data_IF_071027345714
#
_entry.id   IF_071027345714
#
_cell.length_a   1.000
_cell.length_b   1.000
_cell.length_c   1.000
_cell.angle_alpha   90.00
_cell.angle_beta   90.00
_cell.angle_gamma   90.00
#
_symmetry.space_group_name_H-M   'P 1'
#
loop_
_entity.id
_entity.type
_entity.pdbx_description
1 polymer ?
#
# COMPACT_ATOMS: atom_id res chain seq x y z
N UNK A 1 30.92 10.15 6.12
CA UNK A 1 32.52 10.27 6.81
C UNK A 1 32.61 10.11 7.93
N UNK A 2 34.30 9.69 8.28
CA UNK A 2 34.59 9.54 9.91
C UNK A 2 34.11 10.68 10.96
N UNK A 3 34.22 12.09 10.06
CA UNK A 3 33.40 12.81 10.41
C UNK A 3 32.43 13.36 10.80
N UNK A 4 31.31 12.29 10.62
CA UNK A 4 29.61 12.28 10.73
C UNK A 4 29.68 11.70 11.97
N UNK A 5 30.59 10.79 12.54
CA UNK A 5 30.56 10.28 13.05
C UNK A 5 30.42 10.40 14.93
N UNK A 6 31.54 12.15 14.66
CA UNK A 6 32.33 12.55 15.55
C UNK A 6 30.90 13.65 16.39
N UNK A 7 30.77 13.70 15.30
CA UNK A 7 29.47 15.51 15.60
C UNK A 7 28.05 15.06 15.74
N UNK A 8 28.08 13.58 16.50
CA UNK A 8 26.86 13.63 17.08
C UNK A 8 25.77 12.74 16.47
N UNK A 9 26.16 13.24 14.71
CA UNK A 9 24.87 13.01 13.45
C UNK A 9 25.09 11.56 13.10
N UNK A 10 25.98 10.86 13.56
CA UNK A 10 25.47 9.29 13.01
C UNK A 10 24.73 8.28 13.73
N UNK A 11 24.50 9.17 15.02
CA UNK A 11 23.01 8.51 15.94
C UNK A 11 21.91 8.52 15.29
N UNK A 12 21.23 9.42 14.53
CA UNK A 12 20.05 9.55 13.89
C UNK A 12 19.94 8.85 12.88
N UNK A 13 21.28 8.23 12.43
CA UNK A 13 20.85 7.98 10.92
C UNK A 13 20.17 6.21 11.17
N UNK A 14 20.33 6.24 12.22
CA UNK A 14 20.30 4.19 12.87
C UNK A 14 18.82 4.30 13.59
N UNK A 15 17.97 5.41 12.81
CA UNK A 15 16.26 5.18 13.60
C UNK A 15 15.05 5.77 12.80
N UNK A 16 16.03 5.51 11.65
CA UNK A 16 14.83 5.37 10.20
C UNK A 16 14.98 3.97 9.77
N UNK A 17 13.17 3.37 9.93
CA UNK A 17 13.29 2.43 8.91
C UNK A 17 13.52 2.47 7.82
N UNK A 18 13.97 1.97 7.30
CA UNK A 18 14.49 1.52 5.61
C UNK A 18 13.09 1.55 4.72
N UNK A 19 12.96 2.46 3.71
CA UNK A 19 11.52 2.12 3.12
C UNK A 19 12.09 1.58 1.83
N UNK A 20 11.13 0.87 1.13
CA UNK A 20 11.27 0.22 -0.07
C UNK A 20 12.22 0.94 -1.18
N UNK A 21 11.02 2.74 -1.03
CA UNK A 21 11.72 4.00 -1.99
C UNK A 21 13.00 3.87 -1.78
N UNK A 22 13.77 3.67 -0.46
CA UNK A 22 15.38 4.19 -0.57
C UNK A 22 15.86 3.28 -1.22
N UNK A 23 15.75 2.22 -1.42
CA UNK A 23 16.27 1.24 -1.92
C UNK A 23 16.13 0.91 -3.99
N UNK A 24 15.07 1.55 -4.06
CA UNK A 24 14.68 1.21 -5.35
C UNK A 24 14.60 2.44 -6.59
N UNK A 25 15.12 3.58 -5.89
CA UNK A 25 15.50 5.16 -6.30
C UNK A 25 14.55 5.49 -7.31
N UNK A 26 13.45 5.13 -7.26
CA UNK A 26 12.03 5.71 -8.17
C UNK A 26 11.38 6.62 -7.29
N UNK A 27 10.49 7.32 -7.40
CA UNK A 27 9.25 8.13 -6.81
C UNK A 27 8.20 7.48 -6.72
N UNK A 28 7.83 7.15 -5.98
CA UNK A 28 6.26 6.11 -5.85
C UNK A 28 5.08 6.62 -7.02
N UNK A 29 4.33 5.80 -7.88
CA UNK A 29 3.89 6.20 -8.50
C UNK A 29 2.48 6.78 -7.43
N UNK A 30 2.28 8.40 -7.92
CA UNK A 30 1.41 8.50 -6.86
C UNK A 30 -0.50 8.72 -7.57
N UNK A 31 -0.97 7.87 -7.26
CA UNK A 31 -2.47 7.58 -8.13
C UNK A 31 -3.33 9.19 -7.68
N UNK A 32 -3.63 9.42 -8.73
CA UNK A 32 -4.42 10.68 -8.51
C UNK A 32 -5.83 10.79 -8.07
N UNK A 33 -6.18 10.89 -6.62
CA UNK A 33 -7.21 10.60 -5.97
C UNK A 33 -8.21 10.56 -6.74
N UNK A 34 -8.20 12.28 -7.18
CA UNK A 34 -9.65 12.72 -7.99
C UNK A 34 -10.03 12.01 -9.09
N UNK A 35 -8.90 11.76 -9.92
CA UNK A 35 -9.78 10.81 -11.21
C UNK A 35 -9.71 9.28 -10.84
N UNK A 36 -9.77 8.64 -9.81
CA UNK A 36 -9.57 7.29 -8.85
C UNK A 36 -10.95 7.94 -8.22
N UNK A 37 -10.91 8.65 -7.24
CA UNK A 37 -12.91 8.76 -6.70
C UNK A 37 -13.86 8.92 -7.51
N UNK A 38 -13.46 9.33 -9.30
CA UNK A 38 -14.54 9.71 -9.99
C UNK A 38 -14.84 8.71 -10.67
N UNK A 39 -14.00 7.41 -10.42
CA UNK A 39 -13.78 6.48 -11.05
C UNK A 39 -14.44 5.31 -10.42
N UNK A 40 -14.32 5.14 -8.94
CA UNK A 40 -14.83 4.36 -8.28
C UNK A 40 -15.92 4.40 -7.44
N UNK A 41 -16.37 5.57 -7.14
CA UNK A 41 -17.06 6.19 -6.15
C UNK A 41 -18.60 5.53 -6.77
N UNK A 42 -19.67 5.04 -5.55
CA UNK A 42 -20.74 4.07 -5.76
C UNK A 42 -21.05 3.24 -7.01
N UNK A 43 -19.60 2.87 -7.64
CA UNK A 43 -19.68 1.56 -8.26
C UNK A 43 -19.67 0.23 -7.82
N UNK A 44 -20.11 -1.17 -8.57
CA UNK A 44 -19.49 -2.06 -7.88
C UNK A 44 -18.36 -2.78 -8.68
N UNK A 45 -17.57 -3.17 -7.97
CA UNK A 45 -15.67 -3.33 -8.36
C UNK A 45 -16.10 -4.88 -7.70
N UNK A 46 -15.25 -5.24 -8.41
CA UNK A 46 -14.71 -6.97 -8.03
C UNK A 46 -13.49 -7.07 -8.30
N UNK A 47 -12.63 -7.84 -7.50
CA UNK A 47 -11.41 -7.61 -7.42
C UNK A 47 -10.98 -9.51 -7.71
N UNK A 48 -10.14 -9.61 -8.08
CA UNK A 48 -9.65 -11.34 -8.30
C UNK A 48 -8.14 -11.49 -7.51
N UNK A 49 -7.86 -12.91 -7.28
CA UNK A 49 -6.52 -12.35 -6.37
C UNK A 49 -6.53 -11.66 -5.14
N UNK A 50 -8.08 -11.47 -4.41
CA UNK A 50 -8.18 -10.40 -3.56
C UNK A 50 -7.05 -10.54 -2.47
N UNK A 51 -6.89 -11.87 -1.79
CA UNK A 51 -5.78 -11.86 -0.42
C UNK A 51 -4.55 -11.86 -1.05
N UNK A 52 -4.26 -11.97 -2.34
CA UNK A 52 -2.29 -12.06 -2.68
C UNK A 52 -1.90 -10.56 -2.17
N UNK A 53 -0.56 -10.56 -2.17
CA UNK A 53 -0.32 -9.48 -1.52
C UNK A 53 -0.64 -7.57 -2.17
N UNK A 54 -0.56 -7.90 -3.61
CA UNK A 54 -1.01 -6.44 -4.09
C UNK A 54 -2.83 -6.37 -4.31
N UNK A 55 -3.48 -7.36 -4.09
CA UNK A 55 -4.95 -7.75 -4.15
C UNK A 55 -5.76 -6.58 -2.95
N UNK A 56 -4.74 -7.33 -1.42
CA UNK A 56 -5.24 -6.70 -0.80
C UNK A 56 -5.05 -5.32 -0.46
N UNK A 57 -3.72 -4.73 -1.06
CA UNK A 57 -3.67 -3.45 -1.13
C UNK A 57 -4.38 -2.72 -2.13
N UNK A 58 -4.88 -3.09 -2.94
CA UNK A 58 -6.13 -2.56 -3.85
C UNK A 58 -7.31 -2.73 -3.23
N UNK A 59 -7.64 -3.62 -2.43
CA UNK A 59 -8.85 -3.82 -1.57
C UNK A 59 -8.97 -2.63 -0.42
N UNK A 60 -7.85 -2.38 0.03
CA UNK A 60 -7.73 -1.41 0.96
C UNK A 60 -7.55 0.02 0.62
N UNK A 61 -6.96 0.11 -0.22
CA UNK A 61 -7.08 1.53 -1.31
C UNK A 61 -8.40 2.04 -2.07
N UNK A 62 -9.10 0.71 -2.02
CA UNK A 62 -10.01 1.17 -3.16
C UNK A 62 -11.31 1.47 -2.51
N UNK A 63 -11.66 1.53 -1.09
CA UNK A 63 -12.72 1.53 0.55
C UNK A 63 -12.68 2.82 0.30
N UNK A 64 -11.40 3.53 0.29
CA UNK A 64 -10.78 5.45 0.25
C UNK A 64 -12.18 5.50 -0.43
N UNK A 65 -12.12 5.15 -1.63
CA UNK A 65 -13.17 6.13 -2.61
C UNK A 65 -14.88 6.00 -2.49
N UNK A 66 -15.26 5.11 -1.48
CA UNK A 66 -16.46 4.65 -1.29
C UNK A 66 -16.95 4.34 -2.69
N UNK A 67 -16.80 3.13 -2.88
CA UNK A 67 -17.42 2.03 -4.39
C UNK A 67 -18.75 1.57 -3.42
N UNK A 68 -19.91 1.69 -4.17
CA UNK A 68 -20.95 0.65 -3.84
C UNK A 68 -21.24 -0.77 -2.92
N UNK A 69 -20.09 -1.15 -3.53
CA UNK A 69 -19.71 -2.56 -3.71
C UNK A 69 -18.63 -3.02 -3.88
N UNK A 70 -17.68 -4.01 -2.80
CA UNK A 70 -16.16 -4.11 -3.18
C UNK A 70 -17.00 -6.01 -2.96
N UNK A 71 -16.61 -6.24 -4.09
CA UNK A 71 -16.64 -7.96 -4.48
C UNK A 71 -15.17 -8.64 -4.30
N UNK A 72 -14.86 -9.47 -3.21
CA UNK A 72 -13.06 -10.06 -3.05
C UNK A 72 -13.59 -11.26 -3.87
N UNK A 73 -12.56 -12.21 -4.66
CA UNK A 73 -12.34 -12.98 -5.10
C UNK A 73 -10.99 -13.70 -5.60
N UNK A 74 -10.85 -14.69 -4.54
CA UNK A 74 -9.49 -15.32 -4.49
C UNK A 74 -9.86 -17.03 -4.29
N UNK A 75 -9.06 -18.05 -4.75
CA UNK A 75 -8.64 -18.93 -4.95
C UNK A 75 -8.11 -19.79 -3.37
N UNK A 76 -7.49 -18.89 -2.56
CA UNK A 76 -7.10 -19.34 -0.93
C UNK A 76 -7.89 -18.42 -0.61
N UNK A 77 -8.76 -19.14 0.27
CA UNK A 77 -9.45 -19.25 1.39
C UNK A 77 -8.72 -18.30 2.79
N UNK A 78 -7.35 -19.13 3.21
CA UNK A 78 -6.60 -18.40 4.16
C UNK A 78 -6.19 -16.78 3.98
N UNK A 79 -5.94 -17.16 2.49
CA UNK A 79 -5.76 -15.31 2.06
C UNK A 79 -6.95 -14.61 2.04
N UNK A 80 -7.54 -14.70 1.80
CA UNK A 80 -9.00 -13.98 2.05
C UNK A 80 -9.26 -13.74 3.52
N UNK A 81 -8.93 -14.64 4.70
CA UNK A 81 -9.38 -14.42 5.64
C UNK A 81 -8.63 -14.14 6.49
N UNK A 82 -6.84 -13.91 6.18
CA UNK A 82 -6.08 -12.55 6.13
C UNK A 82 -6.21 -11.39 6.18
N UNK A 83 -7.34 -11.26 4.84
CA UNK A 83 -7.08 -9.80 4.62
C UNK A 83 -7.55 -8.63 5.21
N UNK A 84 -8.34 -8.87 6.31
CA UNK A 84 -8.49 -7.78 7.69
C UNK A 84 -7.50 -8.21 8.49
N UNK A 85 -6.59 -8.95 8.64
CA UNK A 85 -5.66 -8.99 9.58
C UNK A 85 -4.42 -8.13 9.31
N UNK A 86 -3.92 -7.70 8.24
CA UNK A 86 -2.90 -7.21 7.64
C UNK A 86 -3.00 -5.55 7.63
#
# INVERSE_FOLDING_TARGET
SLYDVIDGRAHLYQVREIEVEDILGREPVKIKADEAISEFKDKTVLITGAGGSIGSEICRQLLRFNPSRLIMVDHSENNLFYIESE
#
